data_IF_043242173906
#
_entry.id   IF_043242173906
#
_cell.length_a   1.000
_cell.length_b   1.000
_cell.length_c   1.000
_cell.angle_alpha   90.00
_cell.angle_beta   90.00
_cell.angle_gamma   90.00
#
_symmetry.space_group_name_H-M   'P 1'
#
loop_
_entity.id
_entity.type
_entity.pdbx_description
1 polymer ?
#
# COMPACT_ATOMS: atom_id res chain seq x y z
N UNK A 1 7.87 3.16 -10.03
CA UNK A 1 6.93 4.22 -10.42
C UNK A 1 7.16 5.94 -9.87
N UNK A 2 7.11 5.71 -8.43
CA UNK A 2 7.09 7.69 -8.22
C UNK A 2 8.67 8.23 -8.14
N UNK A 3 9.77 7.09 -7.98
CA UNK A 3 11.56 7.62 -8.05
C UNK A 3 11.46 8.18 -9.89
N UNK A 4 10.85 7.01 -10.34
CA UNK A 4 11.84 7.35 -11.58
C UNK A 4 11.01 7.24 -13.10
N UNK A 5 9.72 7.58 -12.98
CA UNK A 5 8.82 7.70 -13.80
C UNK A 5 8.32 6.15 -14.58
N UNK A 6 9.06 4.92 -13.69
CA UNK A 6 8.87 3.62 -14.37
C UNK A 6 7.58 2.54 -14.67
N UNK A 7 7.58 2.37 -15.80
CA UNK A 7 6.23 1.89 -16.16
C UNK A 7 5.96 0.10 -16.56
N UNK A 8 5.54 -0.52 -16.16
CA UNK A 8 5.22 -1.99 -16.47
C UNK A 8 5.33 -2.10 -17.85
N UNK A 9 5.98 -3.39 -18.47
CA UNK A 9 5.48 -3.56 -19.99
C UNK A 9 5.51 -4.84 -20.01
N UNK A 10 5.60 -5.72 -19.06
CA UNK A 10 5.60 -7.17 -19.03
C UNK A 10 4.89 -7.44 -17.75
N UNK A 11 4.57 -8.85 -17.32
CA UNK A 11 4.39 -9.88 -16.43
C UNK A 11 4.97 -11.13 -16.47
N UNK A 12 5.97 -11.87 -15.70
CA UNK A 12 6.84 -13.18 -15.69
C UNK A 12 5.34 -14.02 -15.84
N UNK A 13 5.89 -14.92 -16.25
CA UNK A 13 4.66 -16.51 -16.45
C UNK A 13 5.44 -17.52 -15.99
N UNK A 14 5.89 -17.72 -14.80
CA UNK A 14 6.56 -18.03 -13.76
C UNK A 14 6.35 -19.69 -14.16
N UNK A 15 7.42 -20.60 -14.43
CA UNK A 15 7.52 -21.94 -14.61
C UNK A 15 8.00 -22.57 -13.32
N UNK A 16 7.49 -23.54 -12.69
CA UNK A 16 7.83 -24.27 -11.61
C UNK A 16 6.77 -25.55 -11.46
N UNK A 17 6.79 -26.82 -9.96
CA UNK A 17 6.51 -27.84 -10.52
C UNK A 17 5.00 -28.25 -10.52
N UNK A 18 4.49 -27.04 -10.00
CA UNK A 18 3.24 -26.98 -9.88
C UNK A 18 2.67 -26.01 -11.72
N UNK A 19 3.04 -25.67 -12.39
CA UNK A 19 2.83 -25.28 -13.49
C UNK A 19 3.47 -24.19 -13.63
N UNK A 20 2.07 -23.55 -14.40
CA UNK A 20 2.39 -21.79 -15.16
C UNK A 20 1.80 -20.92 -14.29
N UNK A 21 2.38 -20.19 -13.14
CA UNK A 21 2.18 -19.01 -12.02
C UNK A 21 2.25 -17.83 -13.11
N UNK A 22 1.24 -17.00 -12.92
CA UNK A 22 1.43 -15.54 -12.66
C UNK A 22 1.11 -14.58 -11.76
N UNK A 23 0.66 -15.30 -10.73
CA UNK A 23 0.96 -14.66 -9.24
C UNK A 23 1.67 -15.77 -8.58
N UNK A 24 2.10 -14.48 -7.16
CA UNK A 24 2.49 -15.42 -6.23
C UNK A 24 2.11 -15.00 -4.48
N UNK A 25 2.54 -16.24 -3.53
CA UNK A 25 2.35 -15.03 -2.54
C UNK A 25 3.20 -15.00 -1.08
N UNK A 26 2.93 -15.21 0.03
CA UNK A 26 3.59 -15.71 1.03
C UNK A 26 3.27 -16.88 1.49
N UNK A 27 4.40 -17.68 2.48
CA UNK A 27 3.75 -18.51 2.79
C UNK A 27 4.12 -18.75 4.52
N UNK A 28 3.16 -18.47 6.03
CA UNK A 28 4.01 -18.40 7.00
C UNK A 28 3.20 -19.85 7.67
N UNK A 29 4.15 -20.23 7.86
CA UNK A 29 4.35 -21.84 8.53
C UNK A 29 5.21 -22.35 9.63
N UNK A 30 5.06 -23.23 10.27
CA UNK A 30 5.64 -23.33 11.56
C UNK A 30 6.13 -25.33 11.38
N UNK A 31 7.04 -26.07 12.34
CA UNK A 31 6.91 -27.34 12.72
C UNK A 31 5.91 -28.06 12.77
N UNK A 32 5.88 -29.51 12.10
CA UNK A 32 4.49 -29.59 12.27
C UNK A 32 4.42 -30.21 13.61
N UNK A 33 5.33 -30.42 14.76
CA UNK A 33 4.90 -30.83 16.04
C UNK A 33 4.85 -29.73 16.93
N UNK A 34 4.54 -28.21 16.26
CA UNK A 34 4.29 -27.01 17.03
C UNK A 34 2.81 -26.71 17.40
N UNK A 35 2.23 -28.11 17.95
CA UNK A 35 0.56 -27.33 18.10
C UNK A 35 0.28 -25.97 18.77
N UNK A 36 0.90 -25.31 19.08
CA UNK A 36 0.33 -24.06 20.08
C UNK A 36 0.69 -23.19 19.13
N UNK A 37 0.96 -23.15 17.78
CA UNK A 37 1.32 -22.45 16.85
C UNK A 37 -0.12 -22.47 15.26
N UNK A 38 -0.92 -22.39 15.65
CA UNK A 38 -1.98 -23.13 14.68
C UNK A 38 -2.84 -21.53 13.76
N UNK A 39 -2.78 -20.74 14.24
CA UNK A 39 -3.31 -19.17 13.53
C UNK A 39 -2.23 -18.50 14.14
N UNK A 40 -2.86 -17.07 13.10
CA UNK A 40 -1.98 -15.84 13.20
C UNK A 40 -1.83 -15.54 14.60
N UNK A 41 -2.80 -15.45 15.19
CA UNK A 41 -2.96 -14.69 16.95
C UNK A 41 -2.03 -15.64 17.20
N UNK A 42 -1.74 -17.19 17.41
CA UNK A 42 -0.38 -17.61 18.37
C UNK A 42 0.86 -17.42 18.00
N UNK A 43 1.01 -16.22 17.13
CA UNK A 43 2.20 -15.87 16.60
C UNK A 43 3.08 -14.73 17.70
N UNK A 44 2.24 -14.45 18.78
CA UNK A 44 2.54 -13.36 19.87
C UNK A 44 3.29 -14.39 20.84
N UNK A 45 4.38 -13.38 20.92
CA UNK A 45 5.47 -13.70 21.74
C UNK A 45 6.02 -15.15 21.51
N UNK A 46 6.27 -15.20 20.10
CA UNK A 46 6.96 -16.25 19.71
C UNK A 46 7.94 -15.64 18.96
N UNK A 47 8.77 -16.52 18.62
CA UNK A 47 10.32 -15.82 17.72
C UNK A 47 9.97 -16.46 15.97
N UNK A 48 9.87 -15.29 15.66
CA UNK A 48 9.95 -15.50 14.50
C UNK A 48 10.87 -14.94 13.18
N UNK A 49 11.05 -15.97 12.36
CA UNK A 49 11.94 -15.50 11.32
C UNK A 49 11.47 -14.83 9.77
N UNK A 50 11.61 -13.82 8.99
CA UNK A 50 11.52 -13.70 7.56
C UNK A 50 12.90 -13.54 6.81
N UNK A 51 12.47 -13.29 5.12
CA UNK A 51 13.44 -13.72 4.25
C UNK A 51 14.27 -11.71 4.63
N UNK A 52 13.95 -11.34 4.47
CA UNK A 52 14.29 -9.89 4.89
C UNK A 52 13.09 -8.49 4.60
N UNK A 53 13.81 -7.40 5.19
CA UNK A 53 12.52 -6.14 5.50
C UNK A 53 12.10 -5.75 4.48
N UNK A 54 12.63 -6.04 3.23
CA UNK A 54 11.76 -5.62 2.01
C UNK A 54 12.04 -6.82 0.69
N UNK A 55 12.03 -7.89 1.56
CA UNK A 55 11.31 -8.79 0.66
C UNK A 55 9.59 -8.94 0.32
N UNK A 56 9.38 -8.69 -0.46
CA UNK A 56 7.84 -8.82 -1.13
C UNK A 56 7.33 -10.08 -0.65
N UNK A 57 7.25 -11.04 -0.69
CA UNK A 57 6.76 -12.41 -0.95
C UNK A 57 7.29 -12.81 0.26
N UNK A 58 8.85 -12.96 1.21
CA UNK A 58 8.71 -13.42 2.16
C UNK A 58 8.72 -12.51 3.70
N UNK A 59 8.32 -11.17 3.48
CA UNK A 59 7.98 -10.98 4.62
C UNK A 59 6.80 -9.85 4.65
N UNK A 60 6.67 -8.87 3.87
CA UNK A 60 5.69 -7.73 3.31
C UNK A 60 4.36 -8.33 3.18
N UNK A 61 3.89 -9.15 2.63
CA UNK A 61 2.32 -9.74 2.31
C UNK A 61 2.32 -10.79 3.27
N UNK A 62 3.39 -11.16 4.39
CA UNK A 62 2.66 -11.85 5.57
C UNK A 62 2.58 -10.75 6.98
N UNK A 63 3.34 -9.72 6.39
CA UNK A 63 3.30 -8.64 7.63
C UNK A 63 1.55 -8.12 7.47
N UNK A 64 1.28 -7.70 6.13
CA UNK A 64 0.24 -7.14 6.06
C UNK A 64 -1.20 -8.37 6.63
N UNK A 65 -1.05 -9.61 7.02
CA UNK A 65 -2.19 -10.72 7.16
C UNK A 65 -1.94 -10.70 8.94
N UNK A 66 -0.89 -10.52 9.49
CA UNK A 66 -0.28 -10.13 10.55
C UNK A 66 -1.01 -8.81 11.12
N UNK A 67 -1.18 -7.74 10.21
CA UNK A 67 -1.68 -6.59 10.65
C UNK A 67 -3.03 -6.78 11.00
N UNK A 68 -3.97 -7.09 9.92
CA UNK A 68 -4.95 -7.92 9.71
C UNK A 68 -6.20 -8.25 11.15
N UNK A 69 -5.03 -9.25 12.06
CA UNK A 69 -5.26 -9.55 13.23
C UNK A 69 -5.04 -9.07 14.57
N UNK A 70 -4.77 -7.64 13.64
CA UNK A 70 -4.12 -6.92 15.08
C UNK A 70 -2.67 -7.19 15.34
N UNK A 71 -1.78 -7.87 14.53
CA UNK A 71 -0.52 -8.18 15.13
C UNK A 71 0.45 -7.08 14.60
N UNK A 72 1.49 -6.60 15.98
CA UNK A 72 2.57 -5.50 15.53
C UNK A 72 3.81 -6.42 15.68
N UNK A 73 3.84 -7.07 14.57
CA UNK A 73 5.38 -7.44 14.38
C UNK A 73 6.61 -7.21 15.40
N UNK A 74 6.79 -5.74 15.47
CA UNK A 74 7.99 -5.45 16.08
C UNK A 74 7.92 -4.97 17.63
N UNK A 75 6.68 -5.57 17.93
CA UNK A 75 6.01 -5.13 19.25
C UNK A 75 5.47 -6.88 20.25
N UNK A 76 4.74 -7.55 19.04
CA UNK A 76 4.15 -8.44 19.89
C UNK A 76 5.07 -9.27 19.17
N UNK A 77 5.85 -10.06 18.46
CA UNK A 77 6.78 -11.16 18.71
C UNK A 77 7.70 -11.02 19.93
N UNK A 78 8.25 -11.91 20.40
CA UNK A 78 9.26 -12.23 21.61
C UNK A 78 10.48 -12.01 20.57
N UNK A 79 10.84 -12.38 19.21
CA UNK A 79 11.80 -11.76 18.15
C UNK A 79 11.68 -11.92 16.84
N UNK A 80 11.83 -10.78 16.30
CA UNK A 80 12.22 -10.86 14.95
C UNK A 80 13.09 -11.15 14.45
N UNK A 81 13.64 -12.27 13.24
CA UNK A 81 14.72 -11.99 13.01
C UNK A 81 14.52 -12.02 11.41
N UNK A 82 15.70 -12.20 10.45
CA UNK A 82 15.72 -12.01 8.94
C UNK A 82 16.65 -12.40 8.62
N UNK A 83 16.45 -13.68 7.94
CA UNK A 83 17.56 -14.90 7.52
C UNK A 83 18.35 -14.60 6.48
N UNK A 84 17.68 -13.68 5.45
CA UNK A 84 18.63 -13.08 4.11
C UNK A 84 18.00 -13.72 3.08
N UNK A 85 18.16 -15.23 3.05
CA UNK A 85 17.09 -16.12 2.16
C UNK A 85 15.98 -17.09 2.52
N UNK A 86 15.37 -17.61 1.03
CA UNK A 86 13.91 -17.93 1.74
C UNK A 86 14.46 -19.71 2.38
N UNK A 87 15.59 -19.90 1.65
CA UNK A 87 16.04 -21.65 2.39
C UNK A 87 16.45 -20.98 4.05
N UNK A 88 17.30 -20.14 4.48
CA UNK A 88 17.73 -20.16 5.46
C UNK A 88 16.51 -19.70 6.72
N UNK A 89 15.81 -19.50 6.25
CA UNK A 89 14.25 -18.90 6.48
C UNK A 89 13.67 -20.64 7.14
N UNK A 90 13.47 -21.37 5.90
CA UNK A 90 13.15 -22.97 6.02
C UNK A 90 13.94 -23.28 7.01
N UNK A 91 15.43 -23.43 6.52
CA UNK A 91 16.21 -24.43 7.83
C UNK A 91 15.75 -24.01 9.77
N UNK A 92 15.92 -22.54 9.34
CA UNK A 92 15.76 -22.15 11.12
C UNK A 92 14.36 -22.54 11.72
N UNK A 93 13.48 -22.47 10.86
CA UNK A 93 11.67 -22.92 11.24
C UNK A 93 12.20 -24.62 11.63
N UNK A 94 12.64 -25.60 10.58
CA UNK A 94 13.42 -26.73 10.48
C UNK A 94 14.03 -27.40 11.76
N UNK A 95 15.19 -26.51 12.12
CA UNK A 95 16.07 -26.83 13.23
C UNK A 95 15.54 -26.25 14.44
N UNK A 96 14.46 -25.67 14.70
CA UNK A 96 13.53 -25.11 15.86
C UNK A 96 14.39 -23.87 16.08
N UNK A 97 15.20 -23.00 15.58
CA UNK A 97 15.90 -21.81 16.33
C UNK A 97 14.80 -20.40 16.03
N UNK A 98 14.16 -20.54 15.42
CA UNK A 98 12.70 -20.10 15.59
C UNK A 98 11.13 -20.59 15.69
N UNK A 99 10.07 -20.14 15.55
CA UNK A 99 8.97 -21.11 16.01
C UNK A 99 7.99 -21.56 14.68
N UNK A 100 8.21 -20.09 13.71
CA UNK A 100 7.62 -20.13 12.94
C UNK A 100 8.45 -19.27 11.74
N UNK A 101 7.97 -19.05 10.61
CA UNK A 101 8.61 -17.96 9.22
C UNK A 101 7.75 -18.20 8.52
N UNK A 102 8.50 -16.90 7.73
CA UNK A 102 7.47 -16.73 6.20
C UNK A 102 8.79 -16.98 5.22
N UNK A 103 8.44 -16.89 4.12
CA UNK A 103 8.94 -17.75 2.86
C UNK A 103 7.96 -17.17 1.60
N UNK A 104 8.07 -17.03 0.41
CA UNK A 104 7.30 -16.72 -0.68
C UNK A 104 7.15 -18.41 -1.17
N UNK A 105 5.54 -18.32 -1.92
CA UNK A 105 5.32 -19.32 -2.28
C UNK A 105 6.15 -19.95 -3.38
N UNK A 106 6.38 -21.81 -3.44
CA UNK A 106 6.86 -22.23 -4.04
C UNK A 106 8.34 -22.59 -3.62
N UNK A 107 8.51 -21.77 -2.16
CA UNK A 107 9.91 -22.36 -1.88
C UNK A 107 9.90 -23.67 -0.81
N UNK A 108 8.81 -24.04 -0.13
CA UNK A 108 8.74 -25.14 0.62
C UNK A 108 8.68 -26.19 -0.80
N UNK A 109 7.82 -25.83 -1.68
CA UNK A 109 7.73 -27.18 -2.55
C UNK A 109 9.10 -27.64 -3.30
N UNK A 110 9.44 -26.85 -3.41
CA UNK A 110 10.91 -26.78 -4.28
C UNK A 110 12.18 -27.31 -3.47
N UNK A 111 12.21 -27.00 -2.40
CA UNK A 111 12.82 -27.62 -1.46
C UNK A 111 13.04 -28.82 -0.88
N UNK A 112 11.63 -29.06 -1.06
CA UNK A 112 11.11 -30.86 -0.95
C UNK A 112 11.84 -31.83 -1.86
N UNK A 113 11.57 -30.86 -3.00
CA UNK A 113 11.72 -31.43 -4.50
C UNK A 113 13.12 -31.37 -4.69
N UNK A 114 14.03 -30.93 -3.85
CA UNK A 114 15.70 -30.68 -4.14
C UNK A 114 15.85 -31.69 -2.89
N UNK A 115 14.97 -32.34 -2.02
CA UNK A 115 15.28 -33.42 -1.01
C UNK A 115 15.86 -32.77 0.35
N UNK A 116 16.44 -31.36 0.36
CA UNK A 116 16.54 -30.43 1.43
C UNK A 116 15.49 -30.59 2.92
N UNK A 117 14.43 -31.01 2.80
CA UNK A 117 13.41 -31.10 3.78
C UNK A 117 12.59 -31.96 3.41
N UNK A 118 11.83 -31.87 4.53
CA UNK A 118 10.39 -33.10 4.44
C UNK A 118 9.11 -31.96 4.54
N UNK A 119 8.29 -32.02 3.72
CA UNK A 119 7.43 -31.02 3.53
C UNK A 119 6.08 -31.19 4.78
N UNK A 120 6.11 -32.76 5.08
CA UNK A 120 5.04 -33.08 6.20
C UNK A 120 5.46 -32.37 7.19
N UNK A 121 6.42 -32.26 7.63
CA UNK A 121 7.21 -32.17 8.42
C UNK A 121 7.11 -29.99 8.89
N UNK A 122 6.14 -29.98 8.04
CA UNK A 122 5.96 -28.46 7.96
C UNK A 122 4.59 -28.51 7.97
N UNK A 123 3.69 -27.12 9.06
CA UNK A 123 2.51 -26.59 8.71
C UNK A 123 1.75 -25.22 8.60
N UNK A 124 1.21 -25.11 7.47
CA UNK A 124 1.06 -23.90 7.07
C UNK A 124 -0.02 -22.92 7.66
N UNK A 125 -0.33 -22.01 8.25
CA UNK A 125 -0.99 -21.12 8.97
C UNK A 125 -2.06 -20.44 7.85
N UNK A 126 -2.92 -21.12 7.69
CA UNK A 126 -3.86 -20.71 6.68
C UNK A 126 -5.15 -19.93 7.04
N UNK A 127 -5.17 -18.43 6.41
CA UNK A 127 -5.44 -17.63 7.33
C UNK A 127 -6.52 -17.21 6.09
N UNK A 128 -6.12 -16.92 4.75
CA UNK A 128 -6.49 -16.68 3.12
C UNK A 128 -6.84 -18.19 2.10
N UNK A 129 -6.53 -18.88 3.05
CA UNK A 129 -7.17 -19.89 1.47
C UNK A 129 -5.76 -21.03 2.05
N UNK A 130 -6.85 -22.45 2.67
CA UNK A 130 -6.35 -23.90 2.94
C UNK A 130 -5.34 -24.43 2.29
N UNK A 131 -5.01 -25.63 2.47
CA UNK A 131 -3.78 -26.43 1.63
C UNK A 131 -3.55 -26.13 0.34
N UNK A 132 -4.88 -26.09 -0.55
CA UNK A 132 -4.49 -25.75 -2.11
C UNK A 132 -6.07 -24.15 -1.77
N UNK A 133 -6.71 -23.35 -1.64
CA UNK A 133 -7.68 -22.40 -1.97
C UNK A 133 -7.96 -22.29 -3.28
N UNK A 134 -9.40 -22.14 -3.53
CA UNK A 134 -9.75 -22.71 -4.65
C UNK A 134 -10.01 -21.93 -5.49
N UNK A 135 -8.72 -21.85 -6.67
CA UNK A 135 -8.22 -21.64 -7.63
C UNK A 135 -7.06 -22.61 -8.45
N UNK A 136 -6.74 -21.86 -9.69
CA UNK A 136 -5.86 -22.48 -10.28
C UNK A 136 -3.90 -22.23 -10.05
N UNK A 137 -4.56 -21.98 -8.78
CA UNK A 137 -3.09 -21.77 -7.85
C UNK A 137 -2.29 -22.96 -7.00
N UNK A 138 -0.73 -23.76 -7.28
CA UNK A 138 -0.79 -24.41 -7.00
C UNK A 138 0.10 -24.71 -5.61
N UNK A 139 0.70 -23.76 -5.26
CA UNK A 139 1.37 -23.39 -3.90
C UNK A 139 0.77 -23.63 -2.65
N UNK A 140 1.44 -23.93 -1.52
CA UNK A 140 0.77 -23.73 -0.16
C UNK A 140 1.13 -22.06 -0.17
N UNK A 141 -0.02 -21.72 0.51
CA UNK A 141 -0.13 -19.80 0.93
C UNK A 141 -0.78 -20.09 1.96
N UNK A 142 -0.32 -18.58 2.84
CA UNK A 142 -0.85 -18.44 3.85
C UNK A 142 -2.05 -17.01 3.44
N UNK A 143 -0.84 -15.54 2.61
CA UNK A 143 -1.28 -14.57 2.26
C UNK A 143 -2.56 -14.50 0.71
N UNK A 144 -2.93 -13.14 0.52
CA UNK A 144 -3.38 -13.05 -0.49
C UNK A 144 -2.40 -13.36 -1.66
N UNK A 145 -3.09 -13.62 -2.71
CA UNK A 145 -2.14 -13.58 -4.20
C UNK A 145 -1.85 -12.22 -4.84
N UNK A 146 -0.16 -12.02 -5.56
CA UNK A 146 0.23 -10.46 -5.59
C UNK A 146 0.24 -11.10 -7.49
N UNK A 147 0.37 -9.97 -8.36
CA UNK A 147 0.84 -10.47 -9.84
C UNK A 147 2.30 -11.10 -9.60
N UNK A 148 3.00 -11.59 -10.58
CA UNK A 148 4.39 -12.28 -10.75
C UNK A 148 5.01 -10.85 -11.22
N UNK A 149 6.64 -10.92 -11.14
CA UNK A 149 7.55 -10.24 -11.59
C UNK A 149 7.20 -9.32 -12.46
N UNK A 150 7.42 -7.88 -12.46
CA UNK A 150 7.16 -7.27 -13.75
C UNK A 150 8.99 -7.03 -14.30
N UNK A 151 8.74 -7.15 -15.77
CA UNK A 151 9.53 -5.96 -16.52
C UNK A 151 8.72 -4.74 -16.17
N UNK A 152 9.70 -3.75 -15.80
CA UNK A 152 9.34 -2.05 -16.47
C UNK A 152 10.55 -1.59 -16.93
N UNK A 153 10.16 -0.60 -17.83
CA UNK A 153 11.00 0.30 -18.26
C UNK A 153 10.92 2.33 -17.40
N UNK A 154 12.20 2.83 -17.22
CA UNK A 154 12.03 3.93 -16.83
C UNK A 154 11.96 5.02 -17.81
N UNK A 155 11.90 6.08 -16.92
CA UNK A 155 10.94 7.52 -17.93
C UNK A 155 12.02 7.54 -19.53
N UNK A 156 12.99 7.53 -19.14
CA UNK A 156 14.16 7.68 -20.29
C UNK A 156 14.31 6.99 -21.19
N UNK A 157 13.84 5.48 -21.12
CA UNK A 157 13.75 4.65 -22.03
C UNK A 157 12.61 4.82 -23.10
N UNK A 158 13.24 5.14 -24.84
CA UNK A 158 12.24 4.99 -25.70
C UNK A 158 11.47 4.15 -25.86
N UNK A 159 10.00 4.73 -26.10
CA UNK A 159 8.97 3.90 -26.09
C UNK A 159 9.10 2.72 -27.08
N UNK A 160 9.79 2.85 -28.49
CA UNK A 160 10.01 2.04 -29.48
C UNK A 160 10.96 1.25 -29.28
N UNK A 161 11.61 1.44 -28.48
CA UNK A 161 12.95 0.32 -27.47
C UNK A 161 11.77 -0.87 -26.55
N UNK A 162 10.98 -0.08 -25.86
CA UNK A 162 9.97 -0.80 -24.72
C UNK A 162 9.06 -1.72 -25.43
N UNK A 163 8.29 -0.69 -26.80
CA UNK A 163 7.39 -2.17 -27.40
C UNK A 163 7.95 -2.74 -28.12
N UNK A 164 9.46 -2.72 -28.75
CA UNK A 164 10.40 -4.32 -29.49
C UNK A 164 10.55 -4.83 -28.49
N UNK A 165 10.74 -4.69 -26.87
CA UNK A 165 11.18 -5.64 -26.20
C UNK A 165 10.08 -6.13 -25.51
N UNK A 166 9.06 -5.79 -25.19
CA UNK A 166 7.50 -6.41 -25.17
C UNK A 166 6.68 -7.15 -26.16
N UNK A 167 7.31 -6.81 -27.38
CA UNK A 167 6.92 -7.63 -28.34
C UNK A 167 7.95 -8.94 -28.50
N UNK A 168 8.73 -8.56 -28.31
CA UNK A 168 9.93 -9.88 -28.21
C UNK A 168 9.62 -10.93 -27.15
N UNK A 169 9.57 -10.28 -25.78
CA UNK A 169 9.11 -11.43 -24.57
C UNK A 169 7.59 -11.78 -24.30
N UNK A 170 6.61 -11.50 -24.97
CA UNK A 170 5.11 -11.71 -25.50
C UNK A 170 5.40 -12.80 -26.48
N UNK A 171 6.10 -12.48 -27.58
CA UNK A 171 5.86 -13.82 -28.37
C UNK A 171 7.58 -14.98 -27.74
N UNK A 172 7.82 -14.75 -27.37
CA UNK A 172 8.74 -16.01 -26.44
C UNK A 172 8.01 -17.41 -26.51
N UNK A 173 8.46 -18.17 -27.03
CA UNK A 173 8.06 -19.44 -26.72
C UNK A 173 8.69 -20.00 -25.35
N UNK A 174 7.84 -20.92 -24.60
CA UNK A 174 8.28 -21.56 -23.33
C UNK A 174 9.42 -22.68 -23.16
N UNK A 175 9.37 -23.05 -24.43
CA UNK A 175 10.71 -23.94 -24.65
C UNK A 175 12.23 -23.40 -25.28
N UNK A 176 11.93 -21.84 -25.49
CA UNK A 176 13.32 -21.12 -25.65
C UNK A 176 14.66 -21.45 -24.82
N UNK A 177 15.57 -21.65 -25.22
CA UNK A 177 17.22 -21.13 -24.57
C UNK A 177 16.98 -20.08 -23.21
N UNK A 178 16.00 -18.92 -23.42
CA UNK A 178 16.06 -18.02 -22.76
C UNK A 178 14.91 -18.11 -21.55
N UNK A 179 13.92 -19.11 -21.74
CA UNK A 179 12.40 -19.33 -21.04
C UNK A 179 13.37 -20.87 -20.31
N UNK A 180 14.07 -21.48 -20.66
CA UNK A 180 14.57 -22.56 -19.77
C UNK A 180 16.05 -22.27 -18.95
N UNK A 181 16.62 -21.16 -19.45
CA UNK A 181 17.27 -20.70 -18.36
C UNK A 181 16.89 -19.89 -17.47
N UNK A 182 15.84 -19.04 -17.69
CA UNK A 182 15.14 -18.46 -16.99
C UNK A 182 14.39 -19.29 -16.10
N UNK A 183 13.89 -20.25 -16.17
CA UNK A 183 12.97 -21.36 -15.52
C UNK A 183 11.86 -20.63 -15.71
N UNK A 184 11.17 -20.34 -16.45
CA UNK A 184 9.96 -19.60 -17.13
C UNK A 184 8.92 -19.98 -18.13
N UNK A 185 8.25 -20.02 -18.38
CA UNK A 185 6.78 -20.42 -19.36
C UNK A 185 7.13 -19.29 -20.09
N UNK A 186 7.86 -17.86 -20.58
CA UNK A 186 7.64 -16.70 -20.89
C UNK A 186 7.22 -15.40 -20.37
N UNK A 187 6.61 -14.71 -20.84
CA UNK A 187 6.12 -13.04 -20.52
C UNK A 187 4.09 -13.27 -21.28
N UNK A 188 3.78 -12.06 -20.27
CA UNK A 188 2.16 -12.26 -20.30
C UNK A 188 2.34 -10.67 -20.60
N UNK A 189 1.18 -10.02 -20.94
CA UNK A 189 0.63 -8.90 -20.61
C UNK A 189 0.75 -8.40 -19.52
N UNK A 190 1.68 -6.55 -19.01
CA UNK A 190 1.48 -6.45 -17.57
C UNK A 190 0.17 -6.62 -16.61
N UNK A 191 0.05 -7.48 -15.73
CA UNK A 191 -1.01 -7.76 -15.02
C UNK A 191 -1.31 -6.55 -14.35
N UNK A 192 -2.52 -6.45 -13.53
CA UNK A 192 -2.94 -5.45 -12.27
C UNK A 192 -1.87 -5.65 -11.16
N UNK A 193 -1.05 -4.39 -10.80
CA UNK A 193 -0.08 -4.58 -9.60
C UNK A 193 -1.05 -3.13 -8.79
N UNK A 194 -1.97 -3.01 -8.65
CA UNK A 194 -3.01 -2.50 -7.54
C UNK A 194 -3.14 -2.96 -6.58
N UNK A 195 -3.23 -4.68 -6.39
CA UNK A 195 -3.24 -5.11 -4.65
C UNK A 195 -1.70 -4.83 -4.36
N UNK A 196 -0.10 -4.83 -5.20
CA UNK A 196 1.06 -4.64 -4.83
C UNK A 196 1.12 -3.15 -3.92
N UNK A 197 0.29 -2.28 -4.33
CA UNK A 197 0.14 -0.36 -4.33
C UNK A 197 -1.03 -0.84 -2.33
N UNK A 198 -1.74 -1.30 -2.36
CA UNK A 198 -2.89 -1.50 -1.59
C UNK A 198 -1.76 -2.25 -0.25
N UNK A 199 -1.04 -3.73 -0.50
CA UNK A 199 -0.55 -3.64 0.94
C UNK A 199 0.39 -2.77 1.20
N UNK A 200 1.52 -2.14 -0.07
CA UNK A 200 2.61 -1.04 0.48
C UNK A 200 1.75 0.29 1.35
N UNK A 201 0.40 0.65 0.79
CA UNK A 201 -0.40 1.60 1.45
C UNK A 201 -0.66 1.76 2.76
N UNK A 202 -1.28 0.36 2.92
CA UNK A 202 -1.95 -0.33 4.39
C UNK A 202 -0.61 -0.30 5.35
N UNK A 203 0.23 -1.02 4.67
CA UNK A 203 1.66 -1.04 5.80
C UNK A 203 2.25 0.43 6.12
N UNK A 204 2.22 1.37 5.01
CA UNK A 204 2.71 2.94 5.05
C UNK A 204 4.23 2.63 4.84
N UNK A 205 4.69 1.86 3.92
CA UNK A 205 5.87 1.46 3.22
C UNK A 205 6.35 2.17 2.12
N UNK A 206 7.30 2.81 1.99
CA UNK A 206 7.62 3.16 0.90
C UNK A 206 7.27 2.98 -0.78
N UNK A 207 6.28 3.70 -1.37
CA UNK A 207 6.77 5.37 -1.33
C UNK A 207 5.43 5.52 -0.45
N UNK A 208 4.80 5.11 0.33
CA UNK A 208 3.25 5.66 0.82
C UNK A 208 3.58 5.99 2.85
N UNK A 209 4.44 6.58 2.75
CA UNK A 209 5.02 6.52 4.33
C UNK A 209 4.54 7.22 4.83
N UNK A 210 3.98 8.46 4.37
CA UNK A 210 3.41 10.29 4.40
C UNK A 210 1.54 9.83 3.94
N UNK A 211 1.42 8.65 3.04
CA UNK A 211 -0.19 8.60 2.87
C UNK A 211 -1.11 8.81 4.05
N UNK A 212 -1.88 9.38 3.23
CA UNK A 212 -2.85 9.85 4.42
C UNK A 212 -2.75 11.02 5.59
N UNK A 213 -1.02 11.48 5.37
CA UNK A 213 -0.89 12.55 6.75
C UNK A 213 -0.96 14.08 5.97
N UNK A 214 -2.37 14.57 6.25
CA UNK A 214 -2.49 15.95 5.43
C UNK A 214 -1.14 16.92 6.36
N UNK A 215 -0.51 17.41 6.18
CA UNK A 215 0.30 18.32 6.48
C UNK A 215 -0.27 19.96 6.72
N UNK A 216 -0.23 20.65 7.64
CA UNK A 216 -0.54 22.05 7.51
C UNK A 216 0.15 22.88 6.04
N UNK A 217 1.27 22.35 5.81
CA UNK A 217 2.20 22.99 5.27
C UNK A 217 1.81 22.36 3.48
N UNK A 218 0.98 21.52 3.74
CA UNK A 218 0.44 20.35 2.53
C UNK A 218 -1.06 21.39 1.69
N UNK A 219 -1.54 21.66 3.09
CA UNK A 219 -2.96 22.51 2.75
C UNK A 219 -2.81 24.13 2.42
N UNK A 220 -1.63 24.65 2.63
CA UNK A 220 -1.00 26.19 2.41
C UNK A 220 -0.55 25.78 1.21
N UNK A 221 0.22 24.83 0.94
CA UNK A 221 0.97 24.85 -0.27
C UNK A 221 0.17 24.54 -2.13
N UNK A 222 -1.09 23.85 -1.69
CA UNK A 222 -2.15 23.23 -2.57
C UNK A 222 -3.23 24.25 -2.50
N UNK A 223 -4.06 24.99 -1.39
CA UNK A 223 -4.94 25.58 -1.43
C UNK A 223 -4.49 27.15 -1.09
N UNK A 224 -3.49 27.28 -1.39
CA UNK A 224 -3.10 28.86 -1.07
C UNK A 224 -3.92 29.99 -2.04
N UNK A 225 -4.34 29.29 -3.21
CA UNK A 225 -5.12 30.34 -4.13
C UNK A 225 -6.15 30.54 -3.71
N UNK A 226 -6.91 29.36 -2.88
CA UNK A 226 -8.16 29.28 -2.72
C UNK A 226 -8.49 29.96 -1.25
N UNK A 227 -7.44 30.14 -0.52
CA UNK A 227 -7.42 30.79 0.78
C UNK A 227 -7.25 32.40 0.75
N UNK A 228 -6.20 32.65 -0.32
CA UNK A 228 -6.52 34.01 -0.64
C UNK A 228 -7.99 34.20 -1.37
N UNK A 229 -8.42 33.48 -2.08
CA UNK A 229 -10.08 34.04 -2.98
C UNK A 229 -11.20 33.85 -1.58
N UNK A 230 -10.96 33.47 -0.59
CA UNK A 230 -11.76 33.42 0.93
C UNK A 230 -11.34 34.37 1.57
N UNK A 231 -10.10 35.00 2.15
CA UNK A 231 -9.74 35.97 2.51
C UNK A 231 -10.12 37.05 1.99
N UNK A 232 -10.05 36.93 0.49
CA UNK A 232 -10.45 38.39 -0.77
C UNK A 232 -11.81 38.62 -0.19
N UNK A 233 -13.07 37.40 -0.06
CA UNK A 233 -14.54 37.85 -0.35
C UNK A 233 -14.57 38.06 1.52
N UNK A 234 -13.66 37.44 2.55
CA UNK A 234 -14.35 38.06 3.55
C UNK A 234 -13.90 39.23 3.93
N UNK A 235 -12.99 39.78 2.97
CA UNK A 235 -12.33 41.25 3.34
C UNK A 235 -13.41 42.12 2.66
N UNK A 236 -13.67 42.00 1.42
CA UNK A 236 -15.03 42.25 0.55
C UNK A 236 -16.06 42.49 1.39
N UNK A 237 -16.39 41.26 2.36
CA UNK A 237 -17.72 41.49 3.14
C UNK A 237 -17.99 42.20 4.70
N UNK A 238 -16.40 42.24 4.96
CA UNK A 238 -16.05 43.11 6.03
C UNK A 238 -16.16 44.57 5.04
N UNK A 239 -15.70 44.90 4.32
CA UNK A 239 -15.46 46.71 3.90
C UNK A 239 -16.84 47.15 3.33
N UNK A 240 -18.03 45.76 3.13
CA UNK A 240 -19.07 46.26 3.02
C UNK A 240 -20.28 46.30 4.00
N UNK A 241 -19.99 45.50 5.11
CA UNK A 241 -20.46 45.87 6.46
C UNK A 241 -19.72 47.03 6.76
N UNK A 242 -18.73 47.33 6.51
CA UNK A 242 -18.40 48.62 7.41
C UNK A 242 -18.87 49.72 6.64
N UNK A 243 -18.99 49.91 4.91
CA UNK A 243 -19.61 50.96 4.56
C UNK A 243 -20.99 50.90 5.15
N UNK A 244 -22.12 49.78 5.24
CA UNK A 244 -23.14 50.14 5.38
C UNK A 244 -23.49 50.30 7.12
N UNK A 245 -22.49 50.16 7.86
CA UNK A 245 -22.43 50.72 9.25
C UNK A 245 -22.32 52.03 9.13
N UNK A 246 -21.12 52.67 8.77
CA UNK A 246 -20.53 53.80 8.56
C UNK A 246 -21.95 54.75 7.52
N UNK A 247 -22.33 54.48 6.69
CA UNK A 247 -23.51 55.43 6.24
C UNK A 247 -24.89 55.04 7.11
N UNK A 248 -25.48 53.85 7.89
CA UNK A 248 -26.15 53.58 8.24
C UNK A 248 -26.22 54.88 9.99
N UNK A 249 -24.69 54.71 10.78
CA UNK A 249 -24.72 55.77 11.33
C UNK A 249 -24.41 57.20 11.00
N UNK A 250 -24.49 57.32 9.61
CA UNK A 250 -24.55 58.72 8.57
C UNK A 250 -25.65 59.41 8.42
N UNK A 251 -26.82 58.00 8.15
CA UNK A 251 -28.32 58.44 8.18
C UNK A 251 -29.03 58.62 9.29
N UNK A 252 -28.73 58.18 10.02
CA UNK A 252 -29.26 58.58 11.70
C UNK A 252 -29.36 59.22 12.32
N UNK A 253 -27.48 60.26 12.00
CA UNK A 253 -27.48 61.43 12.61
C UNK A 253 -28.36 62.32 11.53
N UNK A 254 -28.39 62.31 10.33
CA UNK A 254 -29.07 63.35 9.66
C UNK A 254 -30.90 63.26 10.05
N UNK A 255 -31.04 62.23 10.32
CA UNK A 255 -32.53 62.23 10.26
C UNK A 255 -33.23 62.58 12.02
N UNK A 256 -32.18 62.68 12.72
CA UNK A 256 -31.99 62.96 14.32
C UNK A 256 -32.26 64.50 14.39
N UNK A 257 -31.46 65.00 13.36
CA UNK A 257 -31.48 66.37 12.98
C UNK A 257 -32.35 67.33 12.67
N UNK A 258 -32.94 66.45 11.22
CA UNK A 258 -34.00 66.73 11.08
C UNK A 258 -35.09 66.65 11.72
N UNK A 259 -35.42 65.34 12.66
CA UNK A 259 -36.56 65.38 13.09
C UNK A 259 -36.52 66.53 14.67
N UNK A 260 -35.21 66.93 14.86
CA UNK A 260 -34.96 68.16 15.76
C UNK A 260 -35.66 69.70 14.86
N UNK A 261 -34.73 69.86 14.27
CA UNK A 261 -35.65 70.72 13.40
C UNK A 261 -37.27 71.48 13.22
N UNK A 262 -37.80 69.72 12.92
CA UNK A 262 -39.03 69.46 12.83
C UNK A 262 -40.03 69.80 14.21
N UNK A 263 -38.95 69.79 15.09
CA UNK A 263 -39.98 69.78 16.25
C UNK A 263 -39.77 71.05 16.71
N UNK A 264 -38.75 71.70 16.47
CA UNK A 264 -38.91 72.67 16.87
C UNK A 264 -39.26 74.03 16.36
N UNK A 265 -39.57 74.04 14.66
CA UNK A 265 -41.16 74.05 13.64
C UNK A 265 -41.98 73.79 14.62
N UNK A 266 -42.40 72.57 14.71
CA UNK A 266 -43.80 72.45 15.16
C UNK A 266 -44.01 73.39 17.07
N UNK A 267 -42.56 73.48 17.61
CA UNK A 267 -42.68 74.18 18.84
C UNK A 267 -43.21 75.67 18.96
N UNK A 268 -42.30 76.22 17.87
CA UNK A 268 -42.52 77.92 17.22
C UNK A 268 -44.26 78.23 16.60
N UNK A 269 -44.68 77.04 15.90
CA UNK A 269 -46.37 76.81 15.59
C UNK A 269 -47.09 76.93 16.49
N UNK A 270 -46.68 76.39 17.77
CA UNK A 270 -47.68 76.30 18.96
C UNK A 270 -47.55 77.02 20.02
N UNK A 271 -46.75 77.77 19.34
CA UNK A 271 -46.66 79.53 20.37
C UNK A 271 -47.27 80.69 19.45
N UNK A 272 -47.61 80.78 18.24
CA UNK A 272 -48.33 81.38 17.66
C UNK A 272 -49.71 81.16 17.39
#
# INVERSE_FOLDING_TARGET
EALHGANRIATLKNLREGGVCRTYGGVIFRRGDRGDVEHLADLKQKMFMAVAPTSFGGWITAWRELKDVGIDPHRDFAELKFGGTHDAVVLAVRDGEVDAGTVRTDTLERMAAEGEIDIEKFKVIHEHGGQHDQGDFPFLHSTRLYPEWPLAKVEHTPDELAERVAAALLRMPADSPAAEAARCAGWTVPLNYQPVHECLQELRLVPYEDFGKVTLGDVVRNYWPWLVAIAALLALMAGTTGIVVRLNRKVSRFSSELERELSERKRAEEKL
#
